data_IF_973380886305
#
_entry.id   IF_973380886305
#
_cell.length_a   1.000
_cell.length_b   1.000
_cell.length_c   1.000
_cell.angle_alpha   90.00
_cell.angle_beta   90.00
_cell.angle_gamma   90.00
#
_symmetry.space_group_name_H-M   'P 1'
#
loop_
_entity.id
_entity.type
_entity.pdbx_description
1 polymer ?
#
# COMPACT_ATOMS: atom_id res chain seq x y z
N UNK A 1 12.85 2.47 -40.83
CA UNK A 1 14.02 3.60 -40.42
C UNK A 1 14.31 2.63 -39.16
N UNK A 2 16.15 2.84 -39.86
CA UNK A 2 16.67 1.99 -38.50
C UNK A 2 16.84 2.27 -36.93
N UNK A 3 17.04 1.60 -35.96
CA UNK A 3 16.52 2.09 -34.76
C UNK A 3 17.83 3.48 -34.42
N UNK A 4 18.85 4.00 -34.64
CA UNK A 4 19.14 5.31 -34.47
C UNK A 4 18.33 6.49 -34.70
N UNK A 5 17.76 6.53 -36.59
CA UNK A 5 16.62 7.36 -36.56
C UNK A 5 15.58 7.30 -35.34
N UNK A 6 15.27 6.43 -35.63
CA UNK A 6 13.79 6.51 -34.07
C UNK A 6 14.17 6.81 -32.88
N UNK A 7 15.61 6.54 -32.42
CA UNK A 7 16.02 7.17 -31.06
C UNK A 7 16.39 9.09 -31.21
N UNK A 8 16.67 9.29 -32.25
CA UNK A 8 16.78 10.77 -32.45
C UNK A 8 15.65 11.42 -32.46
N UNK A 9 14.48 10.97 -33.62
CA UNK A 9 13.44 11.34 -33.48
C UNK A 9 12.35 11.65 -32.30
N UNK A 10 12.64 10.47 -31.16
CA UNK A 10 12.03 10.58 -30.25
C UNK A 10 12.80 11.83 -29.25
N UNK A 11 13.99 11.92 -29.57
CA UNK A 11 14.65 12.82 -28.35
C UNK A 11 13.94 14.19 -28.87
N UNK A 12 14.17 14.31 -30.23
CA UNK A 12 13.05 15.59 -30.80
C UNK A 12 11.69 15.50 -30.36
N UNK A 13 11.08 14.62 -29.61
CA UNK A 13 9.66 14.92 -29.56
C UNK A 13 9.30 14.58 -31.08
N UNK A 14 9.46 14.29 -31.99
CA UNK A 14 8.94 14.24 -33.37
C UNK A 14 8.13 12.85 -33.65
N UNK A 15 8.52 11.84 -32.85
CA UNK A 15 8.03 10.48 -33.03
C UNK A 15 7.56 10.43 -30.88
N UNK A 16 6.58 9.77 -30.82
CA UNK A 16 6.04 9.28 -29.49
C UNK A 16 5.52 7.85 -30.00
N UNK A 17 6.05 6.96 -29.12
CA UNK A 17 5.58 5.57 -28.82
C UNK A 17 4.87 5.23 -28.24
N UNK A 18 3.48 5.01 -28.47
CA UNK A 18 2.50 4.63 -27.61
C UNK A 18 2.04 3.03 -27.40
N UNK A 19 2.63 2.73 -26.11
CA UNK A 19 2.14 1.22 -25.79
C UNK A 19 1.16 1.13 -25.95
N UNK A 20 0.31 0.28 -26.17
CA UNK A 20 -0.73 -0.27 -26.42
C UNK A 20 -1.09 -1.92 -25.41
N UNK A 21 -1.10 -1.50 -23.79
CA UNK A 21 -1.38 -2.56 -23.01
C UNK A 21 -2.73 -3.95 -23.07
N UNK A 22 -2.52 -4.13 -23.69
CA UNK A 22 -4.13 -5.44 -24.03
C UNK A 22 -3.87 -6.52 -23.20
N UNK A 23 -5.04 -7.01 -22.35
CA UNK A 23 -4.80 -7.98 -21.66
C UNK A 23 -6.27 -9.36 -22.28
N UNK A 24 -5.57 -10.48 -22.27
CA UNK A 24 -6.80 -11.12 -22.61
C UNK A 24 -7.19 -12.35 -21.40
N UNK A 25 -8.24 -12.00 -21.05
CA UNK A 25 -8.46 -12.53 -19.57
C UNK A 25 -9.45 -14.00 -19.98
N UNK A 26 -9.15 -14.74 -19.28
CA UNK A 26 -9.33 -16.62 -18.93
C UNK A 26 -9.99 -16.34 -18.17
N UNK A 27 -11.09 -17.31 -17.80
CA UNK A 27 -11.83 -18.30 -16.34
C UNK A 27 -10.75 -19.39 -16.24
N UNK A 28 -10.10 -18.67 -14.87
CA UNK A 28 -9.53 -19.12 -14.23
C UNK A 28 -9.68 -20.58 -12.85
N UNK A 29 -9.64 -21.27 -12.72
CA UNK A 29 -9.66 -22.30 -11.70
C UNK A 29 -10.33 -21.30 -10.21
N UNK A 30 -10.29 -20.12 -10.03
CA UNK A 30 -10.97 -19.59 -9.08
C UNK A 30 -11.91 -19.01 -9.58
N UNK A 31 -12.25 -18.93 -10.95
CA UNK A 31 -13.80 -17.98 -11.12
C UNK A 31 -14.45 -18.61 -10.86
N UNK A 32 -15.86 -17.51 -10.20
CA UNK A 32 -17.03 -17.83 -9.68
C UNK A 32 -17.97 -16.71 -9.75
N UNK A 33 -19.23 -17.09 -10.24
CA UNK A 33 -20.03 -16.58 -10.32
C UNK A 33 -21.13 -15.58 -9.17
N UNK A 34 -20.44 -16.47 -8.34
CA UNK A 34 -20.97 -15.98 -6.78
C UNK A 34 -20.21 -15.32 -5.99
N UNK A 35 -20.74 -14.33 -5.02
CA UNK A 35 -20.19 -12.90 -4.21
C UNK A 35 -19.41 -14.55 -2.97
N UNK A 36 -18.61 -15.07 -2.71
CA UNK A 36 -17.93 -15.84 -1.96
C UNK A 36 -17.81 -15.16 -1.00
N UNK A 37 -17.77 -15.23 0.81
CA UNK A 37 -17.75 -14.39 1.79
C UNK A 37 -15.77 -14.57 1.67
N UNK A 38 -15.23 -14.02 1.23
CA UNK A 38 -13.66 -13.66 2.09
C UNK A 38 -13.82 -13.54 3.36
N UNK A 39 -13.17 -13.96 3.83
CA UNK A 39 -12.50 -14.28 5.27
C UNK A 39 -11.51 -12.86 5.31
N UNK A 40 -11.85 -11.94 6.71
CA UNK A 40 -11.46 -10.64 7.07
C UNK A 40 -10.09 -10.89 7.53
N UNK A 41 -9.69 -11.66 8.37
CA UNK A 41 -8.85 -11.77 9.70
C UNK A 41 -8.64 -13.33 9.80
N UNK A 42 -7.35 -13.78 10.53
CA UNK A 42 -6.81 -14.75 10.83
C UNK A 42 -7.13 -14.99 12.10
N UNK A 43 -8.26 -16.20 12.32
CA UNK A 43 -9.01 -16.37 13.88
C UNK A 43 -8.06 -17.90 14.89
N UNK A 44 -7.57 -17.40 15.46
CA UNK A 44 -6.81 -18.53 16.20
C UNK A 44 -7.18 -20.47 15.89
N UNK A 45 -8.69 -20.30 15.85
CA UNK A 45 -9.41 -21.47 15.37
C UNK A 45 -8.51 -22.18 13.94
N UNK A 46 -8.85 -21.34 13.19
CA UNK A 46 -8.40 -21.53 11.61
C UNK A 46 -6.44 -21.68 11.70
N UNK A 47 -5.94 -21.35 11.97
CA UNK A 47 -4.48 -21.73 13.00
C UNK A 47 -4.34 -23.56 13.47
N UNK A 48 -5.63 -23.40 14.26
CA UNK A 48 -5.26 -24.52 15.25
C UNK A 48 -6.00 -26.22 14.07
N UNK A 49 -7.24 -25.77 12.94
CA UNK A 49 -7.54 -26.40 11.96
C UNK A 49 -6.86 -26.76 10.79
N UNK A 50 -5.83 -25.65 10.60
CA UNK A 50 -5.22 -25.45 8.94
C UNK A 50 -5.84 -25.13 8.37
N UNK A 51 -7.32 -24.67 8.09
CA UNK A 51 -8.50 -23.85 7.10
C UNK A 51 -7.97 -22.94 7.06
N UNK A 52 -6.56 -22.25 7.44
CA UNK A 52 -6.33 -20.51 6.86
C UNK A 52 -5.52 -20.91 5.75
N UNK A 53 -5.41 -22.32 5.07
CA UNK A 53 -4.54 -22.56 3.63
C UNK A 53 -5.43 -22.31 2.53
N UNK A 54 -6.99 -23.40 2.43
CA UNK A 54 -8.03 -23.27 1.79
C UNK A 54 -8.63 -22.17 1.51
N UNK A 55 -9.39 -21.14 2.23
CA UNK A 55 -9.77 -20.06 2.13
C UNK A 55 -9.34 -18.61 1.67
N UNK A 56 -9.87 -18.09 0.87
CA UNK A 56 -9.38 -17.13 -0.13
C UNK A 56 -9.96 -15.21 1.32
N UNK A 57 -8.77 -15.11 1.51
CA UNK A 57 -8.64 -13.87 2.24
C UNK A 57 -8.91 -12.68 1.52
N UNK A 58 -9.85 -11.81 1.89
CA UNK A 58 -10.11 -10.22 1.86
C UNK A 58 -8.50 -9.53 1.45
N UNK A 59 -8.15 -9.56 0.23
CA UNK A 59 -7.19 -8.49 -0.37
C UNK A 59 -6.85 -7.08 1.14
N UNK A 60 -6.27 -7.30 1.55
CA UNK A 60 -6.27 -5.82 2.21
C UNK A 60 -5.24 -4.54 1.46
N UNK A 61 -6.06 -3.73 2.32
CA UNK A 61 -5.68 -2.18 1.40
C UNK A 61 -4.69 -1.61 1.91
N UNK A 62 -3.62 -1.82 1.64
CA UNK A 62 -2.18 -1.06 1.79
C UNK A 62 -2.32 0.51 1.63
N UNK A 63 -3.43 0.64 1.25
CA UNK A 63 -3.27 2.46 0.57
C UNK A 63 -4.26 3.36 1.62
N UNK A 64 -4.81 2.61 3.07
CA UNK A 64 -5.49 2.90 3.92
C UNK A 64 -4.45 3.51 5.02
N UNK A 65 -4.77 4.76 5.78
CA UNK A 65 -4.12 4.75 7.02
C UNK A 65 -4.71 3.46 7.93
N UNK A 66 -3.87 2.73 8.51
CA UNK A 66 -4.76 2.34 9.93
C UNK A 66 -4.94 2.68 11.16
N UNK A 67 -5.76 2.17 12.38
CA UNK A 67 -5.94 2.77 13.29
C UNK A 67 -5.00 3.37 14.31
N UNK A 68 -4.65 4.68 14.72
CA UNK A 68 -3.54 4.90 15.79
C UNK A 68 -3.81 4.33 17.64
N UNK A 69 -2.82 3.59 17.75
CA UNK A 69 -3.22 3.44 19.23
C UNK A 69 -3.76 4.23 19.86
N UNK A 70 -4.61 4.26 21.24
CA UNK A 70 -4.47 4.63 22.01
C UNK A 70 -3.80 5.18 22.75
N UNK A 71 -2.99 6.24 22.71
CA UNK A 71 -2.10 7.08 23.22
C UNK A 71 -2.16 8.22 24.13
N UNK A 72 -1.62 8.45 25.68
CA UNK A 72 -1.68 9.43 26.09
C UNK A 72 -0.94 10.99 26.04
N UNK A 73 -1.96 11.92 25.53
CA UNK A 73 -1.23 12.74 25.12
C UNK A 73 -0.57 14.14 26.03
N UNK A 74 0.30 14.62 25.81
CA UNK A 74 1.06 15.78 26.63
C UNK A 74 0.56 17.26 26.21
N UNK A 75 0.13 18.10 26.46
CA UNK A 75 -0.46 19.75 26.38
C UNK A 75 0.49 20.23 25.15
N UNK A 76 -0.06 20.09 24.41
CA UNK A 76 1.31 20.70 23.28
C UNK A 76 2.16 22.16 23.95
N UNK A 77 1.32 22.97 24.83
CA UNK A 77 2.02 24.19 25.57
C UNK A 77 3.02 23.54 26.83
N UNK A 78 2.49 22.63 27.12
CA UNK A 78 3.71 21.98 28.70
C UNK A 78 4.73 21.34 27.86
N UNK A 79 4.38 20.94 26.08
CA UNK A 79 5.48 20.31 25.87
C UNK A 79 6.86 21.49 25.56
N UNK A 80 6.34 22.50 25.16
CA UNK A 80 7.21 23.35 24.30
C UNK A 80 8.06 24.53 25.58
N UNK A 81 6.87 24.30 26.51
CA UNK A 81 7.64 24.88 28.06
C UNK A 81 8.56 24.30 28.56
N UNK A 82 8.52 22.93 28.25
CA UNK A 82 9.51 21.77 29.05
C UNK A 82 10.83 21.78 28.51
N UNK A 83 10.74 22.27 26.71
CA UNK A 83 12.06 22.37 25.58
C UNK A 83 12.76 23.90 26.25
N UNK A 84 11.91 24.66 26.10
CA UNK A 84 12.78 25.87 26.29
C UNK A 84 12.91 25.74 27.66
N UNK A 85 12.67 25.09 28.80
CA UNK A 85 13.21 25.34 29.92
C UNK A 85 14.61 24.38 29.78
N UNK A 86 14.25 23.65 28.95
CA UNK A 86 16.16 22.71 29.08
C UNK A 86 16.55 23.47 28.30
N UNK A 87 16.71 24.08 26.85
CA UNK A 87 17.56 24.94 26.54
C UNK A 87 18.43 25.82 27.80
N UNK A 88 17.53 26.48 27.80
CA UNK A 88 18.18 27.43 29.14
C UNK A 88 18.46 27.08 30.52
N UNK A 89 18.45 25.56 30.60
CA UNK A 89 19.30 25.02 31.54
C UNK A 89 20.45 24.74 31.00
N UNK A 90 20.37 24.26 29.90
CA UNK A 90 21.93 23.48 29.04
C UNK A 90 22.77 25.04 28.65
N UNK A 91 22.29 26.02 28.72
CA UNK A 91 23.14 27.22 28.15
C UNK A 91 23.17 28.08 29.55
N UNK A 92 23.11 27.77 30.71
CA UNK A 92 23.62 28.23 31.77
C UNK A 92 22.87 29.31 32.37
#
# INVERSE_FOLDING_TARGET
LPERDRAELKRRKLLLEVTLKSYWIRKGSAFSTEVARQETELTPEMIATGSWQQRPFKPYNFSALGLPPACGHLHPLLKVRSQLRQIFLEMG
#
